data_IF_865472185659
#
_entry.id   IF_865472185659
#
_cell.length_a   1.000
_cell.length_b   1.000
_cell.length_c   1.000
_cell.angle_alpha   90.00
_cell.angle_beta   90.00
_cell.angle_gamma   90.00
#
_symmetry.space_group_name_H-M   'P 1'
#
loop_
_entity.id
_entity.type
_entity.pdbx_description
1 polymer ?
#
# COMPACT_ATOMS: atom_id res chain seq x y z
N UNK A 1 -85.66 -13.73 -7.37
CA UNK A 1 -85.67 -13.51 -5.86
C UNK A 1 -84.28 -14.15 -5.42
N UNK A 2 -83.94 -13.02 -4.29
CA UNK A 2 -82.64 -13.03 -3.93
C UNK A 2 -81.72 -14.05 -4.19
N UNK A 3 -80.30 -13.60 -3.93
CA UNK A 3 -79.49 -12.49 -3.06
C UNK A 3 -78.07 -12.59 -3.13
N UNK A 4 -77.35 -11.59 -2.67
CA UNK A 4 -76.05 -10.76 -2.67
C UNK A 4 -75.05 -11.53 -2.80
N UNK A 5 -74.21 -10.85 -3.17
CA UNK A 5 -72.23 -10.81 -2.96
C UNK A 5 -71.65 -10.23 -3.39
N UNK A 6 -71.49 -8.84 -2.94
CA UNK A 6 -70.46 -8.28 -3.60
C UNK A 6 -69.60 -7.91 -2.77
N UNK A 7 -68.16 -8.71 -2.82
CA UNK A 7 -67.17 -8.72 -2.35
C UNK A 7 -65.93 -6.96 -2.51
N UNK A 8 -66.24 -6.28 -1.72
CA UNK A 8 -65.43 -5.09 -1.63
C UNK A 8 -63.65 -5.55 -1.30
N UNK A 9 -63.01 -5.23 -2.33
CA UNK A 9 -61.82 -5.82 -2.41
C UNK A 9 -60.63 -4.65 -2.01
N UNK A 10 -60.83 -4.60 -0.91
CA UNK A 10 -59.86 -3.29 -0.03
C UNK A 10 -58.47 -3.68 -0.25
N UNK A 11 -57.38 -3.07 -1.07
CA UNK A 11 -56.08 -3.03 -1.58
C UNK A 11 -55.55 -2.43 -0.65
N UNK A 12 -54.93 -2.98 0.19
CA UNK A 12 -53.71 -2.29 1.52
C UNK A 12 -52.35 -2.00 0.60
N UNK A 13 -52.00 -1.06 0.04
CA UNK A 13 -51.08 -0.60 -0.19
C UNK A 13 -50.30 -0.22 0.80
N UNK A 14 -49.35 -1.13 1.31
CA UNK A 14 -48.10 -1.05 2.00
C UNK A 14 -47.32 -0.29 1.45
N UNK A 15 -47.15 0.70 1.83
CA UNK A 15 -45.89 1.93 0.78
C UNK A 15 -44.83 1.32 1.95
N UNK A 16 -43.38 0.69 1.75
CA UNK A 16 -42.62 0.19 2.05
C UNK A 16 -41.53 0.98 1.86
N UNK A 17 -41.25 2.31 2.75
CA UNK A 17 -40.44 3.21 2.71
C UNK A 17 -38.98 2.74 2.92
N UNK A 18 -38.15 2.28 2.43
CA UNK A 18 -36.54 1.62 2.09
C UNK A 18 -36.06 2.97 2.73
N UNK A 19 -35.63 3.19 3.59
CA UNK A 19 -34.39 4.21 3.97
C UNK A 19 -33.35 3.96 3.37
N UNK A 20 -32.74 3.83 2.20
CA UNK A 20 -30.70 3.66 2.28
C UNK A 20 -30.67 4.54 2.86
N UNK A 21 -29.89 3.92 4.18
CA UNK A 21 -28.81 4.64 4.81
C UNK A 21 -27.98 4.62 3.93
N UNK A 22 -27.72 6.22 3.51
CA UNK A 22 -25.77 6.52 2.86
C UNK A 22 -25.10 6.08 3.67
N UNK A 23 -24.29 5.12 3.60
CA UNK A 23 -23.06 4.43 4.73
C UNK A 23 -22.26 5.49 3.99
N UNK A 24 -21.40 6.74 4.72
CA UNK A 24 -20.65 7.26 4.79
C UNK A 24 -19.38 6.36 4.55
N UNK A 25 -18.67 7.03 3.14
CA UNK A 25 -17.37 6.36 2.53
C UNK A 25 -16.36 6.43 3.64
N UNK A 26 -15.98 5.51 3.61
CA UNK A 26 -14.11 5.40 4.28
C UNK A 26 -13.64 6.30 3.94
N UNK A 27 -13.34 6.67 3.17
CA UNK A 27 -12.31 8.32 2.86
C UNK A 27 -13.65 8.79 1.84
N UNK A 28 -13.92 10.89 2.05
CA UNK A 28 -13.92 11.18 1.29
C UNK A 28 -12.61 12.02 0.75
N UNK A 29 -12.89 11.64 -0.59
CA UNK A 29 -11.93 12.23 -1.68
C UNK A 29 -12.35 13.55 -2.18
N UNK A 30 -11.09 13.73 -2.52
CA UNK A 30 -11.34 15.11 -3.55
C UNK A 30 -10.71 14.26 -4.78
N UNK A 31 -11.45 15.26 -6.00
CA UNK A 31 -11.27 15.26 -7.42
C UNK A 31 -9.48 14.75 -7.61
N UNK A 32 -9.03 14.38 -8.49
CA UNK A 32 -7.68 14.28 -9.18
C UNK A 32 -7.07 15.48 -9.63
N UNK A 33 -6.22 15.68 -9.14
CA UNK A 33 -5.52 17.04 -9.65
C UNK A 33 -4.12 17.07 -10.14
N UNK A 34 -3.50 17.47 -11.46
CA UNK A 34 -2.24 17.69 -11.99
C UNK A 34 -1.41 18.70 -11.42
N UNK A 35 -0.88 19.00 -10.33
CA UNK A 35 0.45 19.87 -10.54
C UNK A 35 1.32 20.32 -11.19
N UNK A 36 1.51 21.45 -11.53
CA UNK A 36 2.63 22.06 -12.72
C UNK A 36 3.86 21.78 -12.37
N UNK A 37 4.27 21.64 -11.50
CA UNK A 37 5.93 21.69 -10.41
C UNK A 37 5.53 19.88 -10.61
N UNK A 38 7.00 19.53 -11.28
CA UNK A 38 7.15 18.02 -10.76
C UNK A 38 8.17 18.57 -9.16
N UNK A 39 7.66 17.03 -8.71
CA UNK A 39 9.21 17.23 -7.19
C UNK A 39 10.66 17.74 -7.28
N UNK A 40 11.11 18.47 -7.23
CA UNK A 40 12.61 18.82 -7.13
C UNK A 40 13.29 18.17 -5.96
N UNK A 41 13.21 16.84 -5.78
CA UNK A 41 13.83 16.15 -4.79
C UNK A 41 14.36 14.88 -4.67
N UNK A 42 15.16 14.33 -5.55
CA UNK A 42 15.80 12.93 -5.21
C UNK A 42 17.22 13.28 -4.45
N UNK A 43 17.22 12.79 -3.00
CA UNK A 43 18.35 12.64 -2.51
C UNK A 43 18.92 11.39 -2.90
N UNK A 44 19.97 11.56 -3.75
CA UNK A 44 20.40 10.26 -4.22
C UNK A 44 21.35 9.71 -3.00
N UNK A 45 21.47 8.70 -1.92
CA UNK A 45 22.14 8.35 -0.89
C UNK A 45 20.90 7.11 -0.87
N UNK A 46 21.63 5.89 -1.33
CA UNK A 46 20.95 4.67 -0.03
C UNK A 46 22.05 4.53 0.68
N UNK A 47 21.07 4.16 1.89
CA UNK A 47 21.87 3.66 2.80
C UNK A 47 23.01 2.69 2.79
N UNK A 48 24.04 2.65 3.16
CA UNK A 48 24.86 1.62 2.97
C UNK A 48 24.37 0.19 3.48
N UNK A 49 24.41 -0.71 3.82
CA UNK A 49 24.02 -1.96 4.76
C UNK A 49 25.01 -2.80 4.64
N UNK A 50 25.39 -4.03 5.72
CA UNK A 50 26.36 -4.94 5.61
C UNK A 50 25.59 -6.31 4.96
N UNK A 51 25.09 -6.03 3.75
CA UNK A 51 24.74 -7.28 3.08
C UNK A 51 25.09 -7.19 1.74
N UNK A 52 26.19 -8.19 1.14
CA UNK A 52 26.84 -8.51 0.23
C UNK A 52 25.61 -8.76 -1.09
N UNK A 53 24.28 -9.50 -0.33
CA UNK A 53 24.18 -9.80 -1.95
C UNK A 53 22.32 -8.76 -1.24
N UNK A 54 22.45 -7.76 -0.97
CA UNK A 54 21.98 -6.89 -0.97
C UNK A 54 21.49 -5.99 -2.33
N UNK A 55 20.31 -5.88 -2.63
CA UNK A 55 19.67 -5.60 -4.08
C UNK A 55 19.76 -3.89 -3.76
N UNK A 56 20.67 -3.31 -3.60
CA UNK A 56 20.71 -1.70 -3.90
C UNK A 56 20.14 -1.12 -3.79
N UNK A 57 19.33 -1.23 -5.34
CA UNK A 57 18.40 -0.37 -5.63
C UNK A 57 16.93 -0.43 -4.97
N UNK A 58 16.49 -1.74 -3.89
CA UNK A 58 15.84 -1.87 -3.09
C UNK A 58 15.73 -1.21 -1.52
N UNK A 59 17.12 -0.83 -1.25
CA UNK A 59 17.23 0.04 0.07
C UNK A 59 16.22 1.11 0.59
N UNK A 60 15.55 0.93 1.38
CA UNK A 60 14.54 2.08 2.14
C UNK A 60 15.24 2.07 3.33
N UNK A 61 14.91 3.54 3.78
CA UNK A 61 15.10 3.49 5.30
C UNK A 61 14.47 4.91 5.69
N UNK A 62 14.07 4.41 7.10
CA UNK A 62 13.20 5.60 8.24
C UNK A 62 13.73 5.59 8.93
N UNK A 63 14.01 7.32 9.00
CA UNK A 63 14.54 7.45 10.69
C UNK A 63 15.52 9.00 10.79
N UNK A 64 16.12 9.48 11.42
CA UNK A 64 16.89 10.80 11.70
C UNK A 64 18.44 10.95 11.26
N UNK A 65 18.74 9.28 10.87
CA UNK A 65 20.08 9.10 10.68
C UNK A 65 21.17 8.76 12.01
N UNK A 66 20.52 9.53 12.79
CA UNK A 66 21.30 8.92 14.29
C UNK A 66 20.53 7.35 15.04
N UNK A 67 19.23 7.30 14.82
CA UNK A 67 18.55 6.13 14.74
C UNK A 67 17.70 6.35 13.17
N UNK A 68 17.83 4.79 12.73
CA UNK A 68 17.35 4.65 11.54
C UNK A 68 17.12 3.51 11.28
N UNK A 69 15.94 2.75 10.71
CA UNK A 69 15.78 1.33 10.23
C UNK A 69 15.89 1.19 8.62
N UNK A 70 16.45 0.28 7.92
CA UNK A 70 16.45 0.28 6.76
C UNK A 70 15.59 -1.51 6.65
N UNK A 71 15.38 -1.53 5.07
CA UNK A 71 14.64 -2.69 4.88
C UNK A 71 15.44 -3.11 2.98
N UNK A 72 15.49 -4.34 2.90
CA UNK A 72 15.56 -4.22 1.30
C UNK A 72 15.57 -5.61 1.28
N UNK A 73 15.73 -6.25 -0.40
CA UNK A 73 15.94 -7.57 -0.59
C UNK A 73 17.47 -8.18 -0.74
N UNK A 74 17.43 -9.42 -0.46
CA UNK A 74 18.84 -10.09 -0.66
C UNK A 74 18.71 -11.08 -1.21
N UNK A 75 19.25 -11.38 -2.04
CA UNK A 75 19.01 -12.53 -3.30
C UNK A 75 19.94 -13.93 -2.92
N UNK A 76 19.43 -14.76 -3.01
CA UNK A 76 19.93 -15.94 -2.98
C UNK A 76 20.16 -16.52 -3.93
N UNK A 77 21.26 -18.31 -4.09
CA UNK A 77 21.92 -18.58 -4.95
C UNK A 77 21.24 -19.28 -6.27
N UNK A 78 19.58 -19.12 -5.91
CA UNK A 78 18.56 -19.93 -6.82
C UNK A 78 17.70 -18.82 -7.28
N UNK A 79 18.29 -17.55 -7.18
CA UNK A 79 17.62 -16.34 -7.50
C UNK A 79 16.48 -15.62 -6.65
N UNK A 80 15.90 -16.59 -5.85
CA UNK A 80 14.81 -16.12 -4.91
C UNK A 80 15.35 -14.96 -3.54
N UNK A 81 14.24 -14.65 -2.83
CA UNK A 81 14.98 -13.22 -2.44
C UNK A 81 14.98 -13.66 -0.95
N UNK A 82 15.22 -12.87 0.22
CA UNK A 82 14.95 -12.35 1.72
C UNK A 82 14.48 -11.28 1.43
N UNK A 83 13.59 -10.56 2.32
CA UNK A 83 13.39 -9.36 2.85
C UNK A 83 14.21 -9.06 4.00
N UNK A 84 14.85 -8.40 4.21
CA UNK A 84 15.73 -8.31 5.30
C UNK A 84 15.59 -6.76 6.21
N UNK A 85 15.98 -6.74 7.34
CA UNK A 85 16.13 -5.73 8.08
C UNK A 85 17.30 -5.33 8.67
N UNK A 86 17.41 -3.84 8.96
CA UNK A 86 18.64 -3.46 10.07
C UNK A 86 17.96 -2.34 10.55
N UNK A 87 18.55 -2.00 11.35
CA UNK A 87 18.32 -0.71 12.62
C UNK A 87 19.69 -0.10 12.70
N UNK A 88 20.29 1.48 12.41
CA UNK A 88 21.26 1.82 12.69
C UNK A 88 21.09 2.72 14.18
N UNK A 89 21.96 2.11 14.99
CA UNK A 89 21.81 3.09 16.34
C UNK A 89 23.54 3.08 16.91
N UNK A 90 23.82 4.21 17.05
CA UNK A 90 25.12 4.38 18.19
C UNK A 90 26.42 4.30 17.06
N UNK A 91 25.94 4.68 15.56
CA UNK A 91 26.78 4.94 14.78
C UNK A 91 27.07 3.67 13.40
N UNK A 92 26.17 2.60 14.15
CA UNK A 92 26.49 1.17 13.33
C UNK A 92 25.12 0.29 13.00
N UNK A 93 25.25 -0.58 12.24
CA UNK A 93 23.58 -1.51 11.41
C UNK A 93 24.36 -2.65 12.50
N UNK A 94 22.73 -2.88 13.10
CA UNK A 94 22.64 -4.46 13.88
C UNK A 94 23.02 -5.20 12.58
N UNK A 95 22.73 -6.57 12.99
CA UNK A 95 23.18 -7.61 12.19
C UNK A 95 21.56 -7.75 11.25
N UNK A 96 21.66 -7.95 9.96
CA UNK A 96 20.31 -7.99 9.13
C UNK A 96 19.47 -9.43 9.98
N UNK A 97 18.10 -9.03 9.74
CA UNK A 97 17.39 -10.23 10.02
C UNK A 97 16.41 -10.20 8.85
N UNK A 98 15.66 -11.63 8.87
CA UNK A 98 14.74 -11.97 8.18
C UNK A 98 13.14 -11.63 8.52
N UNK A 99 12.83 -10.60 7.90
CA UNK A 99 11.38 -10.09 7.56
C UNK A 99 10.74 -11.31 6.87
N UNK A 100 11.01 -11.71 5.69
CA UNK A 100 10.20 -12.46 5.02
C UNK A 100 11.17 -13.78 4.14
N UNK A 101 10.88 -14.79 4.36
CA UNK A 101 11.59 -16.00 3.48
C UNK A 101 10.87 -16.64 2.44
N UNK A 102 9.82 -16.44 2.03
CA UNK A 102 8.93 -17.22 1.53
C UNK A 102 8.85 -17.33 -0.29
N UNK A 103 9.79 -16.02 -0.49
CA UNK A 103 9.87 -16.01 -1.59
C UNK A 103 10.38 -17.38 -2.64
N UNK A 104 9.56 -18.04 -3.32
CA UNK A 104 9.98 -18.69 -3.87
C UNK A 104 10.05 -18.60 -6.06
N UNK A 105 10.07 -17.40 -6.34
CA UNK A 105 10.50 -16.86 -7.71
C UNK A 105 11.77 -16.87 -7.99
N UNK A 106 12.08 -16.78 -8.91
CA UNK A 106 13.68 -16.42 -9.64
C UNK A 106 13.72 -14.42 -9.80
N UNK A 107 13.22 -13.78 -9.71
CA UNK A 107 13.03 -12.76 -9.99
C UNK A 107 14.12 -11.23 -9.30
N UNK A 108 14.98 -11.71 -8.66
CA UNK A 108 16.24 -11.57 -8.27
C UNK A 108 16.05 -9.88 -7.43
N UNK A 109 16.99 -9.18 -8.34
CA UNK A 109 16.99 -7.57 -8.27
C UNK A 109 16.06 -6.89 -8.66
N UNK A 110 15.35 -7.86 -9.70
CA UNK A 110 14.43 -6.76 -10.52
C UNK A 110 13.18 -6.71 -9.52
N UNK A 111 12.97 -7.00 -8.37
CA UNK A 111 12.07 -6.82 -7.43
C UNK A 111 11.86 -5.35 -6.89
N UNK A 112 10.26 -5.10 -6.87
CA UNK A 112 9.64 -3.74 -6.33
C UNK A 112 10.25 -3.79 -4.80
N UNK A 113 10.85 -2.72 -4.90
CA UNK A 113 11.34 -2.09 -3.51
C UNK A 113 10.36 -2.21 -2.40
N UNK A 114 10.58 -2.70 -1.19
CA UNK A 114 9.57 -2.99 0.16
C UNK A 114 9.32 -0.99 0.50
N UNK A 115 8.44 -0.61 1.00
CA UNK A 115 8.11 0.37 1.77
C UNK A 115 8.52 0.59 3.16
N UNK A 116 8.93 1.43 3.74
CA UNK A 116 8.83 1.43 5.49
C UNK A 116 8.50 2.69 6.06
N UNK A 117 7.43 2.53 6.93
CA UNK A 117 6.98 3.31 8.02
C UNK A 117 7.57 3.15 9.17
N UNK A 118 8.73 4.21 9.89
CA UNK A 118 8.53 3.79 11.12
C UNK A 118 8.50 4.98 12.42
N UNK A 119 7.70 4.70 13.27
CA UNK A 119 8.00 5.24 14.45
C UNK A 119 8.50 4.92 15.27
N UNK A 120 10.36 5.14 15.31
CA UNK A 120 11.50 4.91 15.98
C UNK A 120 11.69 4.99 17.54
N UNK A 121 10.71 5.90 18.07
CA UNK A 121 11.03 6.43 19.22
C UNK A 121 9.91 5.60 20.36
N UNK A 122 9.07 5.01 19.56
CA UNK A 122 7.68 3.97 20.00
C UNK A 122 8.23 2.62 19.79
N UNK A 123 9.34 2.34 19.05
CA UNK A 123 9.68 0.62 17.63
C UNK A 123 8.98 -0.01 17.10
N UNK A 124 8.07 1.04 16.33
CA UNK A 124 7.30 0.48 15.40
C UNK A 124 7.56 0.89 14.22
N UNK A 125 7.64 -0.75 13.31
CA UNK A 125 8.37 -0.17 12.41
C UNK A 125 7.44 -1.29 11.50
N UNK A 126 6.51 -0.27 10.15
CA UNK A 126 5.75 -0.78 9.28
C UNK A 126 6.38 -1.40 8.16
N UNK A 127 6.56 -2.31 7.23
CA UNK A 127 6.67 -2.65 5.81
C UNK A 127 5.89 -3.04 5.09
N UNK A 128 5.85 -2.35 4.11
CA UNK A 128 4.63 -3.45 2.96
C UNK A 128 5.93 -3.79 1.46
N UNK A 129 5.51 -4.58 0.84
CA UNK A 129 6.16 -5.17 0.31
C UNK A 129 5.54 -5.95 -0.55
N UNK A 130 6.04 -6.26 -2.54
CA UNK A 130 5.54 -6.83 -3.13
C UNK A 130 6.12 -8.41 -2.98
N UNK A 131 5.23 -10.17 -3.12
CA UNK A 131 6.21 -10.92 -3.02
C UNK A 131 5.75 -12.03 -3.95
N UNK A 132 6.17 -13.06 -3.96
CA UNK A 132 5.57 -14.44 -5.08
C UNK A 132 6.28 -15.70 -4.28
N UNK A 133 5.40 -16.30 -2.67
CA UNK A 133 5.71 -17.09 -2.57
C UNK A 133 4.83 -18.37 -3.04
N UNK A 134 5.22 -19.36 -2.90
CA UNK A 134 4.39 -20.88 -2.99
C UNK A 134 2.74 -20.62 -3.11
N UNK A 135 2.35 -20.00 -1.99
CA UNK A 135 0.94 -19.71 -1.94
C UNK A 135 0.25 -18.82 -2.65
N UNK A 136 1.14 -17.86 -3.51
CA UNK A 136 0.52 -17.30 -4.21
C UNK A 136 1.07 -15.84 -3.90
N UNK A 137 1.40 -15.36 -5.29
CA UNK A 137 1.92 -13.72 -5.23
C UNK A 137 0.48 -12.85 -4.56
N UNK A 138 1.48 -10.96 -4.49
CA UNK A 138 0.79 -10.22 -4.04
C UNK A 138 1.67 -9.49 -3.42
N UNK A 139 1.05 -8.16 -2.58
CA UNK A 139 1.44 -7.40 -1.45
C UNK A 139 1.13 -7.59 -0.49
N UNK A 140 2.07 -7.87 0.49
CA UNK A 140 2.38 -7.92 1.69
C UNK A 140 2.99 -6.83 2.95
N UNK A 141 2.11 -7.34 4.41
CA UNK A 141 2.49 -6.14 5.11
C UNK A 141 3.28 -7.01 6.29
N UNK A 142 3.95 -6.15 6.80
CA UNK A 142 4.66 -6.90 7.76
C UNK A 142 4.99 -5.67 9.20
N UNK A 143 4.72 -6.17 10.37
CA UNK A 143 5.43 -4.90 11.15
C UNK A 143 6.08 -5.72 12.96
N UNK A 144 6.79 -4.62 12.86
CA UNK A 144 7.57 -5.07 14.68
C UNK A 144 7.25 -3.90 15.32
N UNK A 145 7.40 -4.09 16.61
CA UNK A 145 6.55 -3.10 17.90
C UNK A 145 7.74 -3.03 18.66
N UNK A 146 8.38 -3.69 18.61
CA UNK A 146 9.87 -3.38 19.34
C UNK A 146 11.37 -3.44 18.26
N UNK A 147 11.41 -3.28 16.84
CA UNK A 147 12.36 -3.07 16.19
C UNK A 147 13.37 -4.34 15.73
N UNK A 148 12.83 -5.46 16.71
CA UNK A 148 14.04 -6.33 17.03
C UNK A 148 13.27 -8.17 16.01
N UNK A 149 12.26 -8.18 16.33
CA UNK A 149 11.60 -9.03 15.44
C UNK A 149 10.17 -8.30 14.09
N UNK A 150 9.78 -9.66 13.36
CA UNK A 150 8.69 -8.78 12.81
C UNK A 150 7.64 -10.00 13.08
N UNK A 151 6.32 -10.01 13.35
CA UNK A 151 5.19 -10.68 13.11
C UNK A 151 4.79 -11.43 11.54
N UNK A 152 3.91 -12.46 11.57
CA UNK A 152 3.78 -13.24 10.55
C UNK A 152 3.08 -11.93 9.75
N UNK A 153 3.38 -11.97 8.31
CA UNK A 153 3.24 -11.25 7.42
C UNK A 153 1.81 -11.14 7.16
N UNK A 154 0.91 -10.42 6.97
CA UNK A 154 -0.73 -9.84 6.77
C UNK A 154 -0.45 -10.06 5.16
N UNK A 155 -1.63 -10.36 4.61
CA UNK A 155 -1.87 -10.10 2.47
C UNK A 155 -2.61 -9.21 3.02
N UNK A 156 -2.01 -8.38 2.01
CA UNK A 156 -3.19 -7.11 1.73
C UNK A 156 -4.20 -7.39 -0.17
N UNK A 157 -2.91 -7.63 -1.11
CA UNK A 157 -3.95 -8.20 -2.11
C UNK A 157 -2.80 -9.14 -2.89
N UNK A 158 -3.85 -9.91 -3.30
CA UNK A 158 -2.96 -11.00 -4.51
C UNK A 158 -3.18 -10.92 -5.47
N UNK A 159 -2.55 -11.27 -6.44
CA UNK A 159 -2.41 -11.14 -7.92
C UNK A 159 -0.28 -11.49 -8.21
N UNK A 160 -0.08 -11.27 -9.82
CA UNK A 160 0.83 -11.59 -10.39
C UNK A 160 1.41 -10.82 -10.75
N UNK A 161 1.49 -9.34 -10.87
CA UNK A 161 1.91 -8.51 -11.34
C UNK A 161 2.57 -7.60 -10.32
N UNK A 162 3.86 -7.26 -10.23
CA UNK A 162 4.54 -6.77 -9.67
C UNK A 162 4.28 -5.40 -9.52
N UNK A 163 4.05 -5.44 -7.73
CA UNK A 163 3.22 -3.59 -7.50
C UNK A 163 4.21 -3.05 -6.68
N UNK A 164 4.48 -1.81 -7.75
CA UNK A 164 4.98 -0.79 -6.33
C UNK A 164 4.43 -0.58 -5.39
N UNK A 165 4.94 0.06 -4.52
CA UNK A 165 3.87 0.37 -2.96
C UNK A 165 4.53 1.45 -2.13
N UNK A 166 3.97 1.92 -1.29
CA UNK A 166 4.15 2.94 -0.54
C UNK A 166 3.15 2.74 0.76
N UNK A 167 3.65 3.20 1.89
CA UNK A 167 3.30 3.45 3.22
C UNK A 167 3.30 4.60 4.26
N UNK A 168 2.27 4.99 4.75
CA UNK A 168 2.74 6.18 6.25
C UNK A 168 1.77 5.61 7.19
N UNK A 169 2.15 6.50 8.23
CA UNK A 169 1.81 5.61 9.44
C UNK A 169 1.60 6.80 10.40
N UNK A 170 0.36 6.86 11.06
CA UNK A 170 0.04 8.05 12.00
C UNK A 170 -1.11 7.73 12.97
N UNK A 171 -0.18 7.45 13.99
CA UNK A 171 -0.37 6.82 15.55
C UNK A 171 -0.99 5.28 15.14
N UNK A 172 -1.79 4.82 15.22
CA UNK A 172 -2.36 3.29 14.57
C UNK A 172 -3.21 3.36 13.65
N UNK A 173 -3.32 4.55 12.75
CA UNK A 173 -3.49 4.48 11.31
C UNK A 173 -2.59 4.19 10.66
N UNK A 174 -2.58 3.35 9.71
CA UNK A 174 -1.99 2.84 8.28
C UNK A 174 -2.47 2.99 7.50
N UNK A 175 -2.00 3.38 6.27
CA UNK A 175 -2.18 3.73 4.73
C UNK A 175 -1.18 3.02 3.93
N UNK A 176 -1.66 2.14 3.21
CA UNK A 176 -1.04 1.50 1.80
C UNK A 176 -0.92 1.87 0.97
N UNK A 177 -0.86 2.74 -0.03
CA UNK A 177 -0.69 2.73 -1.43
C UNK A 177 -0.02 1.62 -2.70
N UNK A 178 -0.65 0.70 -3.28
CA UNK A 178 -0.34 0.13 -4.16
C UNK A 178 -0.73 -0.07 -5.51
N UNK A 179 0.21 -0.51 -6.34
CA UNK A 179 -0.19 -0.81 -7.81
C UNK A 179 -1.02 -2.13 -8.10
N UNK A 180 -2.45 -1.84 -7.91
CA UNK A 180 -3.13 -3.20 -7.95
C UNK A 180 -2.77 -4.52 -8.65
N UNK A 181 -2.10 -5.26 -8.53
CA UNK A 181 -1.58 -6.21 -8.82
C UNK A 181 -2.44 -7.60 -10.25
N UNK A 182 -4.07 -7.07 -9.60
CA UNK A 182 -4.85 -7.89 -10.77
C UNK A 182 -5.39 -7.07 -11.93
N UNK A 183 -5.28 -5.66 -11.94
CA UNK A 183 -5.65 -4.30 -12.91
C UNK A 183 -5.18 -5.14 -14.05
N UNK A 184 -6.03 -5.02 -14.92
CA UNK A 184 -5.71 -4.80 -16.62
C UNK A 184 -4.37 -4.04 -17.15
N UNK A 185 -4.70 -3.02 -16.08
CA UNK A 185 -4.02 -1.62 -16.38
C UNK A 185 -3.00 -1.48 -15.31
N UNK A 186 -1.93 -0.59 -15.09
CA UNK A 186 -1.56 -0.31 -13.89
C UNK A 186 -2.72 0.89 -13.06
N UNK A 187 -2.61 0.65 -11.92
CA UNK A 187 -4.01 1.61 -11.47
C UNK A 187 -3.53 1.29 -10.31
N UNK A 188 -3.65 2.47 -9.32
CA UNK A 188 -3.46 2.89 -7.85
C UNK A 188 -4.65 2.49 -6.78
N UNK A 189 -4.47 1.84 -5.57
CA UNK A 189 -5.48 1.57 -4.89
C UNK A 189 -4.90 1.70 -3.47
N UNK A 190 -5.56 1.79 -2.67
CA UNK A 190 -5.34 2.94 -1.20
C UNK A 190 -6.07 1.56 -0.35
N UNK A 191 -5.17 0.32 0.79
CA UNK A 191 -5.51 -0.21 1.63
C UNK A 191 -5.36 0.97 2.53
N UNK A 192 -6.64 0.68 3.96
CA UNK A 192 -6.32 0.89 5.29
C UNK A 192 -6.72 0.09 6.32
N UNK A 193 -5.52 0.51 7.26
CA UNK A 193 -6.09 -0.55 9.01
C UNK A 193 -5.88 0.36 9.90
N UNK A 194 -7.14 0.38 10.56
CA UNK A 194 -6.73 1.21 11.82
C UNK A 194 -6.86 0.53 12.95
N UNK A 195 -5.55 -0.53 12.76
CA UNK A 195 -5.14 -1.76 13.43
C UNK A 195 -3.76 -1.69 13.80
N UNK A 196 -2.99 -0.63 13.20
CA UNK A 196 -1.79 -1.22 13.73
C UNK A 196 -0.97 -2.14 11.82
N UNK A 197 -1.60 -2.07 11.07
CA UNK A 197 -1.61 -3.40 9.86
C UNK A 197 -2.01 -4.84 10.43
N UNK A 198 -3.11 -5.18 11.68
CA UNK A 198 -3.10 -6.53 12.13
C UNK A 198 -4.30 -6.89 10.86
N UNK A 199 -5.12 -5.74 10.61
CA UNK A 199 -6.24 -6.23 9.39
C UNK A 199 -6.60 -5.19 8.82
N UNK A 200 -6.17 -5.34 7.48
CA UNK A 200 -6.80 -4.15 6.05
C UNK A 200 -8.12 -3.80 5.70
N UNK A 201 -8.63 -3.44 6.55
CA UNK A 201 -10.37 -3.56 6.64
C UNK A 201 -10.97 -3.14 4.58
N UNK A 202 -10.25 -2.15 4.29
CA UNK A 202 -11.01 -1.13 3.42
C UNK A 202 -9.93 -1.23 2.26
N UNK A 203 -9.96 -1.41 1.52
CA UNK A 203 -9.21 -1.17 -0.49
C UNK A 203 -10.30 -0.66 -1.08
N UNK A 204 -9.60 0.22 -1.97
CA UNK A 204 -10.12 1.10 -2.72
C UNK A 204 -9.53 1.68 -3.94
N UNK A 205 -10.03 2.11 -4.90
CA UNK A 205 -9.09 2.28 -5.95
C UNK A 205 -8.93 4.19 -5.64
N UNK A 206 -7.74 4.45 -5.94
CA UNK A 206 -7.47 6.28 -5.88
C UNK A 206 -7.22 6.55 -6.85
N UNK A 207 -6.79 5.86 -7.92
CA UNK A 207 -6.19 5.99 -9.70
C UNK A 207 -7.85 6.13 -10.56
N UNK A 208 -7.91 6.76 -11.61
CA UNK A 208 -8.57 6.63 -12.71
C UNK A 208 -8.65 5.45 -13.26
N UNK A 209 -9.40 4.24 -13.68
CA UNK A 209 -9.14 2.73 -14.35
C UNK A 209 -8.59 2.92 -15.43
N UNK A 210 -8.85 4.33 -16.67
CA UNK A 210 -9.06 4.85 -17.42
C UNK A 210 -7.18 5.42 -18.11
N UNK A 211 -7.06 5.54 -17.04
CA UNK A 211 -5.09 6.09 -17.27
C UNK A 211 -4.32 4.99 -16.72
N UNK A 212 -3.17 4.83 -17.42
CA UNK A 212 -2.00 4.33 -16.69
C UNK A 212 -1.52 4.52 -15.19
N UNK A 213 -1.73 4.19 -14.16
CA UNK A 213 -0.92 4.80 -13.13
C UNK A 213 0.20 3.99 -12.81
N UNK A 214 1.24 4.36 -11.68
CA UNK A 214 2.49 3.95 -11.12
C UNK A 214 3.27 4.16 -10.17
N UNK A 215 3.85 3.99 -9.48
CA UNK A 215 5.28 4.44 -8.57
C UNK A 215 3.81 5.45 -7.37
N UNK A 216 3.24 4.00 -6.78
CA UNK A 216 2.09 5.42 -5.72
C UNK A 216 3.37 6.23 -4.53
N UNK A 217 2.90 7.50 -4.38
CA UNK A 217 3.33 7.61 -2.93
C UNK A 217 2.14 8.26 -1.86
N UNK A 218 2.30 8.04 -0.88
CA UNK A 218 0.88 7.86 0.26
C UNK A 218 1.73 8.74 1.32
N UNK A 219 1.06 9.75 1.90
CA UNK A 219 1.19 10.77 3.22
C UNK A 219 -0.18 10.60 3.72
N UNK A 220 0.07 10.76 5.10
CA UNK A 220 -1.26 10.32 6.20
C UNK A 220 -0.60 11.37 7.30
N UNK A 221 -1.68 12.52 7.59
CA UNK A 221 -1.27 12.92 8.67
C UNK A 221 -2.91 13.10 9.70
N UNK A 222 -2.42 12.35 10.96
CA UNK A 222 -3.87 12.34 11.26
C UNK A 222 -5.16 11.56 10.53
N UNK A 223 -5.79 11.81 10.40
CA UNK A 223 -6.85 11.42 8.83
C UNK A 223 -7.06 11.99 7.35
N UNK A 224 -5.94 12.59 7.06
CA UNK A 224 -5.72 13.59 6.44
C UNK A 224 -4.95 12.82 5.67
N UNK A 225 -5.14 12.44 3.77
CA UNK A 225 -4.54 11.60 3.00
C UNK A 225 -4.16 12.17 1.80
N UNK A 226 -3.33 12.36 1.72
CA UNK A 226 -2.83 12.80 0.04
C UNK A 226 -2.12 11.34 -0.54
N UNK A 227 -2.44 10.99 -1.79
CA UNK A 227 -1.64 9.54 -2.61
C UNK A 227 -1.59 10.48 -3.92
N UNK A 228 -0.37 10.52 -4.19
CA UNK A 228 0.60 11.00 -5.24
C UNK A 228 0.88 9.64 -6.37
N UNK A 229 1.06 9.89 -7.42
CA UNK A 229 1.30 8.74 -8.64
C UNK A 229 1.59 9.49 -9.83
N UNK A 230 2.48 8.78 -10.73
CA UNK A 230 2.52 8.92 -12.84
C UNK A 230 1.92 8.48 -13.43
N UNK A 231 1.10 8.85 -13.90
CA UNK A 231 -0.35 8.65 -15.07
C UNK A 231 0.69 8.83 -16.44
N UNK A 232 0.60 7.76 -17.15
CA UNK A 232 1.31 7.39 -18.00
C UNK A 232 0.11 8.31 -19.16
N UNK A 233 0.83 9.05 -20.34
CA UNK A 233 0.23 9.68 -21.51
C UNK A 233 0.19 8.94 -22.21
N UNK A 234 -1.04 8.49 -22.74
CA UNK A 234 -1.55 7.23 -23.68
C UNK A 234 -1.45 7.78 -25.04
N UNK A 235 -1.58 8.96 -25.49
CA UNK A 235 -1.56 9.79 -26.52
C UNK A 235 -0.03 10.27 -27.15
N UNK A 236 1.45 9.05 -26.52
CA UNK A 236 2.52 9.55 -26.58
C UNK A 236 3.25 8.77 -27.11
N UNK A 237 4.20 8.85 -27.83
CA UNK A 237 4.96 7.46 -28.35
C UNK A 237 6.32 7.92 -27.82
N UNK A 238 6.45 8.80 -26.58
CA UNK A 238 7.58 9.36 -25.56
C UNK A 238 7.40 8.59 -24.63
N UNK A 239 6.24 7.95 -24.24
CA UNK A 239 5.66 7.54 -22.66
C UNK A 239 5.96 8.49 -21.83
N UNK A 240 5.67 9.48 -22.06
CA UNK A 240 5.61 10.66 -20.94
C UNK A 240 4.83 10.40 -19.94
N UNK A 241 5.29 11.04 -18.56
CA UNK A 241 3.90 10.89 -17.27
C UNK A 241 3.99 12.51 -16.85
N UNK A 242 2.65 12.30 -16.40
CA UNK A 242 2.24 13.62 -15.89
C UNK A 242 2.12 12.98 -14.04
N UNK A 243 2.72 13.98 -12.91
CA UNK A 243 2.65 13.63 -11.80
C UNK A 243 0.73 13.78 -11.60
N UNK A 244 0.05 13.23 -10.85
CA UNK A 244 -1.41 13.24 -10.15
C UNK A 244 -1.17 13.22 -9.04
N UNK A 245 -2.12 13.88 -8.14
CA UNK A 245 -2.58 13.85 -6.72
C UNK A 245 -4.08 13.53 -6.11
N UNK A 246 -4.33 12.97 -5.37
CA UNK A 246 -5.51 12.88 -4.69
C UNK A 246 -5.59 13.21 -3.47
N UNK A 247 -5.79 13.96 -2.17
CA UNK A 247 -6.24 14.18 -1.41
C UNK A 247 -7.96 13.50 -0.70
N UNK A 248 -7.80 13.17 0.35
CA UNK A 248 -9.00 12.49 1.08
C UNK A 248 -8.80 12.67 2.68
N UNK A 249 -10.03 12.78 3.26
CA UNK A 249 -10.33 12.38 5.09
C UNK A 249 -10.75 10.93 5.16
N UNK A 250 -9.95 10.58 5.69
CA UNK A 250 -10.14 9.18 6.38
C UNK A 250 -11.28 9.52 7.93
N UNK A 251 -12.72 8.50 7.79
CA UNK A 251 -13.52 8.60 8.21
C UNK A 251 -13.39 8.07 9.89
#
# INVERSE_FOLDING_TARGET
MAHEGGVVRVRLLAIALTLTACEKPVVAWSDISYPVESPTGSVSGHPQVDDDRACATTIRASGNGADSVAAWWSIRNDSSSVLRFSRFAEGQWSAPIAIDITDASSRGCNRPAPAIAADISQGYVHIVYFLEPASGAGVFFAHSMDATGFHDPVSIAFGKRASEVSIASSGDRLAVAYEEPNAERGQIWLALSGTMGHIFESRLPVSSPNEIAKSPVVTLDGTMLEVEWLELLQADSLRRSRLATRTGTWN
#
